data_IF_203939415576
#
_entry.id   IF_203939415576
#
_cell.length_a   1.000
_cell.length_b   1.000
_cell.length_c   1.000
_cell.angle_alpha   90.00
_cell.angle_beta   90.00
_cell.angle_gamma   90.00
#
_symmetry.space_group_name_H-M   'P 1'
#
loop_
_entity.id
_entity.type
_entity.pdbx_description
1 polymer ?
#
# COMPACT_ATOMS: atom_id res chain seq x y z
N UNK A 1 9.90 -31.61 33.42
CA UNK A 1 10.71 -31.67 34.99
C UNK A 1 10.39 -30.57 35.97
N UNK A 2 9.86 -30.82 37.09
CA UNK A 2 8.67 -29.60 37.44
C UNK A 2 9.08 -28.29 37.56
N UNK A 3 10.71 -27.84 37.75
CA UNK A 3 10.99 -26.52 37.41
C UNK A 3 11.23 -26.08 36.31
N UNK A 4 11.59 -26.82 35.57
CA UNK A 4 11.14 -26.51 34.07
C UNK A 4 9.75 -26.20 33.64
N UNK A 5 8.82 -26.92 33.76
CA UNK A 5 7.65 -26.47 34.08
C UNK A 5 7.30 -25.63 34.29
N UNK A 6 6.92 -25.25 35.15
CA UNK A 6 6.74 -23.52 36.15
C UNK A 6 7.57 -23.04 35.55
N UNK A 7 9.09 -22.86 35.07
CA UNK A 7 9.31 -21.76 34.57
C UNK A 7 8.35 -21.22 33.00
N UNK A 8 8.48 -22.61 32.48
CA UNK A 8 7.60 -22.12 30.99
C UNK A 8 6.70 -21.90 31.09
N UNK A 9 5.85 -22.08 32.18
CA UNK A 9 4.67 -21.68 32.40
C UNK A 9 4.17 -20.06 33.02
N UNK A 10 5.06 -19.38 33.63
CA UNK A 10 5.40 -18.24 34.22
C UNK A 10 5.91 -17.46 33.01
N UNK A 11 6.95 -17.70 32.35
CA UNK A 11 6.89 -17.01 31.37
C UNK A 11 5.71 -17.17 29.86
N UNK A 12 5.25 -17.79 29.98
CA UNK A 12 4.06 -18.24 28.53
C UNK A 12 3.15 -16.78 29.32
N UNK A 13 2.52 -17.12 30.77
CA UNK A 13 1.94 -16.44 31.80
C UNK A 13 2.13 -14.66 31.25
N UNK A 14 3.64 -14.13 31.03
CA UNK A 14 4.46 -12.96 30.87
C UNK A 14 4.08 -12.47 29.59
N UNK A 15 4.49 -13.44 28.86
CA UNK A 15 4.26 -13.55 27.65
C UNK A 15 2.86 -13.06 26.89
N UNK A 16 1.76 -13.66 27.48
CA UNK A 16 0.05 -13.23 27.51
C UNK A 16 0.10 -11.94 27.85
N UNK A 17 0.35 -11.44 29.10
CA UNK A 17 0.39 -10.59 29.61
C UNK A 17 0.52 -8.68 29.01
N UNK A 18 2.28 -8.82 28.26
CA UNK A 18 2.74 -7.72 27.98
C UNK A 18 2.41 -8.15 26.12
N UNK A 19 2.06 -9.00 25.81
CA UNK A 19 2.14 -8.83 24.29
C UNK A 19 1.20 -10.42 24.17
N UNK A 20 -0.19 -10.07 24.22
CA UNK A 20 -1.44 -10.87 23.87
C UNK A 20 -1.36 -11.31 22.26
N UNK A 21 -1.39 -12.39 22.25
CA UNK A 21 -1.81 -12.55 20.71
C UNK A 21 -3.12 -12.19 20.33
N UNK A 22 -2.96 -10.73 19.81
CA UNK A 22 -3.57 -10.31 18.62
C UNK A 22 -3.69 -10.91 17.30
N UNK A 23 -4.96 -11.46 16.72
CA UNK A 23 -4.93 -11.28 15.48
C UNK A 23 -4.35 -10.24 14.54
N UNK A 24 -3.41 -10.16 14.23
CA UNK A 24 -3.13 -9.05 12.93
C UNK A 24 -4.52 -8.86 12.30
N UNK A 25 -4.73 -7.80 12.30
CA UNK A 25 -5.91 -7.38 10.89
C UNK A 25 -5.61 -7.70 10.19
N UNK A 26 -6.45 -8.40 8.98
CA UNK A 26 -6.08 -8.59 7.90
C UNK A 26 -6.49 -7.19 7.27
N UNK A 27 -5.39 -7.07 6.55
CA UNK A 27 -4.65 -5.81 5.30
C UNK A 27 -6.07 -5.68 4.51
N UNK A 28 -7.27 -6.90 4.56
CA UNK A 28 -8.07 -6.77 3.56
C UNK A 28 -9.43 -6.69 3.49
N UNK A 29 -9.47 -5.41 4.13
CA UNK A 29 -10.76 -4.44 3.47
C UNK A 29 -9.77 -3.71 2.42
N UNK A 30 -10.16 -3.59 1.13
CA UNK A 30 -9.42 -2.73 0.30
C UNK A 30 -9.69 -1.81 0.35
N UNK A 31 -9.01 -1.03 0.93
CA UNK A 31 -9.19 0.82 1.41
C UNK A 31 -9.04 1.66 -0.01
N UNK A 32 -9.51 0.94 -1.10
CA UNK A 32 -9.88 1.62 -2.45
C UNK A 32 -10.28 0.89 -3.62
N UNK A 33 -11.63 0.09 -3.40
CA UNK A 33 -12.46 -0.79 -3.95
C UNK A 33 -12.03 0.00 -5.52
N UNK A 34 -12.38 1.03 -5.45
CA UNK A 34 -12.39 1.79 -7.15
C UNK A 34 -10.65 1.85 -7.59
N UNK A 35 -9.67 1.64 -6.69
CA UNK A 35 -8.36 1.40 -7.13
C UNK A 35 -8.08 -0.02 -7.95
N UNK A 36 -8.33 0.07 -9.38
CA UNK A 36 -8.08 -0.78 -10.22
C UNK A 36 -6.52 -1.20 -10.73
N UNK A 37 -6.63 -2.68 -10.88
CA UNK A 37 -5.30 -2.87 -11.72
C UNK A 37 -4.44 -1.76 -12.74
N UNK A 38 -5.42 -1.66 -13.70
CA UNK A 38 -4.80 -0.56 -14.88
C UNK A 38 -4.39 0.91 -14.42
N UNK A 39 -5.02 1.12 -13.06
CA UNK A 39 -4.51 2.75 -11.84
C UNK A 39 -3.20 2.39 -11.16
N UNK A 40 -2.57 1.41 -11.05
CA UNK A 40 -1.60 0.34 -10.59
C UNK A 40 -0.70 0.25 -11.17
N UNK A 41 -0.88 -0.30 -12.54
CA UNK A 41 0.18 -0.05 -13.90
C UNK A 41 0.84 0.89 -14.40
N UNK A 42 -0.56 2.25 -14.18
CA UNK A 42 -0.17 3.45 -14.98
C UNK A 42 0.61 4.25 -13.51
N UNK A 43 0.36 3.61 -12.03
CA UNK A 43 1.19 4.47 -11.04
C UNK A 43 2.52 3.87 -11.12
N UNK A 44 2.46 3.14 -11.45
CA UNK A 44 3.69 2.39 -11.36
C UNK A 44 4.95 2.54 -13.13
N UNK A 45 4.38 2.69 -13.67
CA UNK A 45 4.87 3.60 -14.72
C UNK A 45 5.32 5.28 -14.50
N UNK A 46 4.24 5.53 -14.38
CA UNK A 46 4.99 7.14 -13.99
C UNK A 46 5.66 7.16 -12.75
N UNK A 47 5.93 6.50 -11.97
CA UNK A 47 7.20 6.24 -10.94
C UNK A 47 8.14 5.59 -11.51
N UNK A 48 8.28 5.12 -12.68
CA UNK A 48 9.34 5.16 -13.66
C UNK A 48 9.89 6.05 -14.10
N UNK A 49 8.95 7.08 -14.73
CA UNK A 49 8.89 8.00 -15.56
C UNK A 49 10.03 8.92 -14.50
N UNK A 50 9.40 9.21 -13.53
CA UNK A 50 9.88 10.47 -12.82
C UNK A 50 11.65 9.71 -11.95
N UNK A 51 11.34 8.34 -11.54
CA UNK A 51 12.62 8.26 -11.38
C UNK A 51 13.87 8.02 -12.69
N UNK A 52 13.44 7.92 -13.67
CA UNK A 52 14.35 8.84 -14.88
C UNK A 52 14.31 10.38 -15.15
N UNK A 53 13.47 10.93 -14.76
CA UNK A 53 14.02 12.23 -14.91
C UNK A 53 14.90 13.05 -13.71
N UNK A 54 14.73 11.96 -12.16
CA UNK A 54 15.45 12.57 -11.47
C UNK A 54 17.16 11.98 -11.70
N UNK A 55 17.03 10.96 -12.12
CA UNK A 55 18.58 10.58 -12.26
C UNK A 55 19.43 11.15 -13.61
N UNK A 56 18.47 11.97 -15.11
CA UNK A 56 18.58 12.70 -16.03
C UNK A 56 18.86 14.07 -16.00
N UNK A 57 17.95 14.34 -15.11
CA UNK A 57 17.61 16.17 -15.26
C UNK A 57 17.31 16.56 -16.12
N UNK A 58 16.80 15.67 -17.31
CA UNK A 58 16.23 16.30 -18.69
C UNK A 58 14.88 17.02 -18.38
N UNK A 59 14.93 18.02 -19.25
CA UNK A 59 13.35 18.78 -19.11
C UNK A 59 12.47 17.88 -20.29
N UNK A 60 12.83 17.74 -21.11
CA UNK A 60 12.16 16.38 -21.56
C UNK A 60 11.35 15.28 -21.26
N UNK A 61 12.67 14.73 -20.24
CA UNK A 61 12.41 13.52 -18.93
C UNK A 61 11.31 14.34 -18.15
N UNK A 62 11.22 15.37 -17.71
CA UNK A 62 10.06 16.42 -17.08
C UNK A 62 9.01 16.42 -17.35
N UNK A 63 8.61 16.78 -18.71
CA UNK A 63 7.86 17.11 -18.97
C UNK A 63 6.76 15.92 -19.81
N UNK A 64 7.89 14.43 -19.65
CA UNK A 64 6.99 13.20 -19.96
C UNK A 64 6.08 12.81 -19.05
N UNK A 65 6.65 12.47 -17.70
CA UNK A 65 6.45 12.41 -16.36
C UNK A 65 5.64 13.65 -15.91
N UNK A 66 5.50 14.32 -16.08
CA UNK A 66 4.24 15.28 -16.33
C UNK A 66 3.27 15.39 -16.66
N UNK A 67 3.17 14.78 -18.30
CA UNK A 67 2.56 14.68 -19.05
C UNK A 67 1.22 13.20 -18.62
N UNK A 68 2.44 12.09 -18.45
CA UNK A 68 1.92 10.95 -17.45
C UNK A 68 0.79 11.30 -16.25
N UNK A 69 1.35 12.27 -15.58
CA UNK A 69 0.87 12.28 -14.23
C UNK A 69 -0.68 12.98 -13.99
N UNK A 70 -0.63 13.97 -15.44
CA UNK A 70 -2.06 14.56 -15.66
C UNK A 70 -3.44 13.40 -15.73
N UNK A 71 -2.76 12.24 -17.25
CA UNK A 71 -3.44 11.30 -17.49
C UNK A 71 -3.77 10.52 -16.50
N UNK A 72 -2.94 10.23 -15.91
CA UNK A 72 -3.21 9.31 -14.37
C UNK A 72 -4.51 10.09 -13.05
N UNK A 73 -4.17 11.07 -13.63
CA UNK A 73 -5.36 12.08 -12.29
C UNK A 73 -6.36 12.04 -13.06
N UNK A 74 -6.73 11.51 -14.29
CA UNK A 74 -7.97 11.60 -15.03
C UNK A 74 -8.57 10.32 -15.05
N UNK A 75 -8.19 9.82 -15.22
CA UNK A 75 -7.81 7.68 -14.49
C UNK A 75 -9.14 7.71 -13.16
N UNK A 76 -7.69 9.01 -12.77
CA UNK A 76 -8.60 8.26 -11.03
C UNK A 76 -9.59 8.81 -10.32
N UNK A 77 -9.51 10.51 -11.36
CA UNK A 77 -10.96 10.72 -10.90
C UNK A 77 -12.22 10.05 -11.49
N UNK A 78 -12.29 9.33 -12.95
CA UNK A 78 -13.29 8.40 -13.67
C UNK A 78 -13.30 7.13 -12.48
N UNK A 79 -12.45 6.72 -12.03
CA UNK A 79 -12.26 5.47 -11.68
C UNK A 79 -13.52 5.64 -9.97
N UNK A 80 -12.93 6.66 -9.75
CA UNK A 80 -13.86 7.02 -8.70
C UNK A 80 -15.31 7.73 -8.83
N UNK A 81 -15.58 8.58 -9.43
CA UNK A 81 -16.70 8.34 -10.19
C UNK A 81 -17.48 7.66 -10.11
N UNK A 82 -17.00 6.64 -11.34
CA UNK A 82 -17.61 5.37 -11.52
C UNK A 82 -18.01 4.55 -10.33
N UNK A 83 -17.43 4.40 -9.37
CA UNK A 83 -17.23 3.52 -8.13
C UNK A 83 -18.63 4.16 -7.07
N UNK A 84 -18.46 5.63 -6.92
CA UNK A 84 -19.46 6.20 -6.11
C UNK A 84 -20.84 6.30 -6.78
N UNK A 85 -20.90 6.74 -8.32
CA UNK A 85 -22.25 6.56 -9.09
C UNK A 85 -22.68 5.50 -9.35
N UNK A 86 -21.85 4.10 -8.50
CA UNK A 86 -23.00 2.77 -8.99
C UNK A 86 -23.41 2.40 -7.62
N UNK A 87 -23.90 3.54 -6.28
CA UNK A 87 -24.21 2.97 -5.64
C UNK A 87 -25.20 4.22 -5.19
#
# INVERSE_FOLDING_TARGET
GALVDLWNGEMTRALDLIAPERPRPSRRVRAAPWFTEELRTMKRQGRCLERRWRKTCADSDRARARAHFRVYSVAVAAAKKAFFSAG
#
